data_IF_519504923475
#
_entry.id   IF_519504923475
#
_cell.length_a   1.000
_cell.length_b   1.000
_cell.length_c   1.000
_cell.angle_alpha   90.00
_cell.angle_beta   90.00
_cell.angle_gamma   90.00
#
_symmetry.space_group_name_H-M   'P 1'
#
loop_
_entity.id
_entity.type
_entity.pdbx_description
1 polymer ?
#
# COMPACT_ATOMS: atom_id res chain seq x y z
N UNK A 1 0.39 59.42 -20.61
CA UNK A 1 1.40 58.69 -19.86
C UNK A 1 0.44 58.15 -18.98
N UNK A 2 0.09 56.50 -18.69
CA UNK A 2 -1.35 55.84 -18.18
C UNK A 2 -0.05 54.90 -17.10
N UNK A 3 -0.09 55.22 -15.61
CA UNK A 3 0.73 54.76 -14.60
C UNK A 3 -0.19 53.23 -14.66
N UNK A 4 0.45 52.00 -15.13
CA UNK A 4 0.10 50.88 -13.98
C UNK A 4 0.55 50.69 -12.91
N UNK A 5 -1.03 50.62 -12.35
CA UNK A 5 -1.19 50.35 -10.83
C UNK A 5 -0.98 48.85 -10.29
N UNK A 6 0.07 48.39 -10.03
CA UNK A 6 1.02 46.85 -10.15
C UNK A 6 -0.40 46.17 -8.44
N UNK A 7 -1.11 45.21 -9.05
CA UNK A 7 -1.92 44.65 -8.07
C UNK A 7 -0.98 43.70 -7.12
N UNK A 8 -1.65 44.09 -5.84
CA UNK A 8 -0.89 43.28 -4.60
C UNK A 8 -0.99 41.87 -4.73
N UNK A 9 0.63 41.10 -4.50
CA UNK A 9 0.58 40.02 -4.08
C UNK A 9 0.05 39.31 -3.45
N UNK A 10 -0.83 38.75 -3.60
CA UNK A 10 -2.08 38.32 -2.15
C UNK A 10 -2.12 36.12 -2.56
N UNK A 11 -1.17 35.76 -3.49
CA UNK A 11 -1.33 34.59 -3.80
C UNK A 11 -0.50 33.83 -3.97
N UNK A 12 0.69 33.95 -3.10
CA UNK A 12 1.79 33.70 -2.63
C UNK A 12 1.91 33.39 -1.21
N UNK A 13 0.78 33.39 -0.55
CA UNK A 13 0.77 32.98 0.95
C UNK A 13 -0.19 31.66 1.20
N UNK A 14 -0.74 31.37 0.32
CA UNK A 14 -1.97 30.35 0.50
C UNK A 14 -1.47 28.96 0.34
N UNK A 15 0.22 28.91 -0.72
CA UNK A 15 0.75 27.77 -0.39
C UNK A 15 1.15 26.58 0.79
N UNK A 16 2.09 27.78 1.50
CA UNK A 16 2.32 27.60 2.71
C UNK A 16 1.33 26.76 4.12
N UNK A 17 0.01 27.05 3.84
CA UNK A 17 -0.91 26.74 4.85
C UNK A 17 -1.74 25.86 4.37
N UNK A 18 -1.45 25.05 3.39
CA UNK A 18 -2.16 24.19 2.76
C UNK A 18 -1.18 22.54 3.30
N UNK A 19 0.40 23.06 3.06
CA UNK A 19 1.36 21.95 3.34
C UNK A 19 1.49 22.01 4.68
N UNK A 20 1.27 22.78 5.42
CA UNK A 20 1.25 22.90 7.22
C UNK A 20 0.36 22.44 7.83
N UNK A 21 -0.95 22.23 7.02
CA UNK A 21 -2.33 21.31 7.69
C UNK A 21 -2.26 19.41 7.31
N UNK A 22 -0.99 19.66 6.13
CA UNK A 22 -1.26 18.02 5.78
C UNK A 22 0.02 17.63 6.67
N UNK A 23 0.89 18.07 7.68
CA UNK A 23 1.67 17.72 8.72
C UNK A 23 1.07 17.69 9.66
N UNK A 24 -0.20 18.34 10.05
CA UNK A 24 -0.79 18.33 11.50
C UNK A 24 -1.70 17.24 11.47
N UNK A 25 -2.46 16.91 9.82
CA UNK A 25 -3.37 15.98 9.88
C UNK A 25 -2.21 14.79 10.11
N UNK A 26 -1.92 14.59 9.39
CA UNK A 26 -0.43 12.81 10.16
C UNK A 26 -0.58 12.85 11.42
N UNK A 27 0.07 14.08 12.12
CA UNK A 27 -0.06 13.76 13.36
C UNK A 27 -0.73 13.54 14.24
N UNK A 28 -2.04 13.87 13.66
CA UNK A 28 -3.52 13.32 14.53
C UNK A 28 -3.61 12.27 14.32
N UNK A 29 -3.90 11.71 13.15
CA UNK A 29 -4.18 10.28 12.86
C UNK A 29 -3.30 9.50 13.49
N UNK A 30 -2.18 9.87 13.46
CA UNK A 30 -0.82 9.11 14.73
C UNK A 30 -1.48 8.74 16.34
N UNK A 31 -1.93 10.09 16.79
CA UNK A 31 -2.32 9.87 17.99
C UNK A 31 -3.51 9.47 18.19
N UNK A 32 -4.76 9.46 17.45
CA UNK A 32 -5.77 8.72 17.08
C UNK A 32 -6.78 10.24 17.80
N UNK A 33 -6.35 11.70 17.22
CA UNK A 33 -7.10 12.52 17.92
C UNK A 33 -8.30 12.68 17.13
N UNK A 34 -9.48 12.78 17.77
CA UNK A 34 -10.97 13.51 17.22
C UNK A 34 -10.78 14.47 16.15
N UNK A 35 -11.45 14.55 15.10
CA UNK A 35 -11.15 15.70 13.89
C UNK A 35 -12.07 17.02 14.73
N UNK A 36 -12.69 16.90 16.06
CA UNK A 36 -12.69 18.20 16.71
C UNK A 36 -11.85 18.78 17.43
N UNK A 37 -11.16 17.87 18.27
CA UNK A 37 -10.05 18.35 19.05
C UNK A 37 -9.22 18.81 18.05
N UNK A 38 -8.33 17.97 17.16
CA UNK A 38 -7.99 18.84 16.49
C UNK A 38 -7.85 19.43 15.86
N UNK A 39 -9.35 20.20 14.81
CA UNK A 39 -9.62 21.46 14.72
C UNK A 39 -8.96 22.28 15.82
N UNK A 40 -9.42 22.04 17.15
CA UNK A 40 -9.04 23.43 18.28
C UNK A 40 -7.85 23.43 18.41
N UNK A 41 -7.18 22.97 18.34
CA UNK A 41 -5.48 22.50 18.30
C UNK A 41 -4.82 23.33 17.68
N UNK A 42 -5.59 23.16 16.19
CA UNK A 42 -4.50 23.44 15.01
C UNK A 42 -5.31 24.86 14.71
N UNK A 43 -6.36 25.23 15.15
CA UNK A 43 -6.92 26.84 15.42
C UNK A 43 -6.55 27.33 16.17
N UNK A 44 -6.25 26.82 17.44
CA UNK A 44 -5.00 27.79 18.59
C UNK A 44 -3.69 27.81 18.30
N UNK A 45 -2.93 26.82 17.66
CA UNK A 45 -1.67 27.02 17.40
C UNK A 45 -1.48 27.92 16.09
N UNK A 46 -2.29 27.94 14.74
CA UNK A 46 -2.86 29.14 14.22
C UNK A 46 -2.38 30.84 14.39
N UNK A 47 -3.32 30.51 16.04
CA UNK A 47 -3.56 31.97 16.61
C UNK A 47 -2.63 32.31 16.98
N UNK A 48 -1.55 31.33 18.00
CA UNK A 48 -0.10 31.71 18.22
C UNK A 48 0.62 32.36 17.27
N UNK A 49 0.74 31.49 16.19
CA UNK A 49 1.96 31.63 15.19
C UNK A 49 1.40 33.37 14.07
N UNK A 50 0.53 33.59 14.32
CA UNK A 50 -0.37 35.44 13.78
C UNK A 50 -0.78 34.97 12.53
N UNK A 51 -0.92 33.56 12.12
CA UNK A 51 -1.75 33.11 10.71
C UNK A 51 -3.44 33.61 10.61
N UNK A 52 -3.91 33.21 12.02
CA UNK A 52 -5.10 33.65 12.17
C UNK A 52 -5.55 34.70 12.75
N UNK A 53 -5.81 35.71 12.18
CA UNK A 53 -6.52 36.95 12.92
C UNK A 53 -7.97 36.99 12.77
N UNK A 54 -8.29 37.70 14.13
CA UNK A 54 -9.72 37.95 14.33
C UNK A 54 -10.62 38.77 12.94
N UNK A 55 -10.26 39.23 11.86
CA UNK A 55 -10.31 39.66 10.92
C UNK A 55 -10.09 38.91 9.67
N UNK A 56 -9.72 37.82 9.79
CA UNK A 56 -9.53 36.56 8.91
C UNK A 56 -10.19 35.10 9.15
N UNK A 57 -11.58 35.19 9.15
CA UNK A 57 -12.44 34.00 9.72
C UNK A 57 -11.59 32.81 8.20
N UNK A 58 -11.46 33.07 7.29
CA UNK A 58 -11.64 31.97 6.25
C UNK A 58 -10.50 31.30 6.68
N UNK A 59 -9.67 31.70 7.59
CA UNK A 59 -8.21 30.39 7.68
C UNK A 59 -8.47 29.58 8.60
N UNK A 60 -9.57 30.30 9.24
CA UNK A 60 -9.90 29.04 10.36
C UNK A 60 -9.77 27.23 10.25
N UNK A 61 -9.25 26.56 11.12
CA UNK A 61 -9.37 25.22 10.44
C UNK A 61 -10.62 24.34 11.69
N UNK A 62 -11.81 24.87 10.77
CA UNK A 62 -12.81 23.29 10.99
C UNK A 62 -12.25 21.94 11.16
N UNK A 63 -13.39 21.36 11.88
CA UNK A 63 -13.60 19.95 11.80
C UNK A 63 -13.37 19.05 10.15
N UNK A 64 -14.34 20.18 9.45
CA UNK A 64 -14.23 19.39 8.17
C UNK A 64 -13.26 19.94 7.04
N UNK A 65 -12.58 20.63 7.43
CA UNK A 65 -11.23 21.01 7.16
C UNK A 65 -10.21 19.83 7.57
N UNK A 66 -10.15 19.53 8.76
CA UNK A 66 -9.39 17.98 9.36
C UNK A 66 -9.73 17.09 8.24
N UNK A 67 -11.23 16.97 8.35
CA UNK A 67 -11.72 15.28 7.63
C UNK A 67 -10.96 15.05 6.32
N UNK A 68 -11.35 16.75 5.08
CA UNK A 68 -10.64 16.26 4.14
C UNK A 68 -9.38 16.44 3.96
N UNK A 69 -8.59 17.26 5.05
CA UNK A 69 -7.20 17.19 5.25
C UNK A 69 -7.03 15.26 5.30
N UNK A 70 -7.34 14.54 6.32
CA UNK A 70 -7.12 13.10 6.35
C UNK A 70 -7.94 12.53 5.03
N UNK A 71 -8.39 12.60 4.40
CA UNK A 71 -9.28 11.78 3.63
C UNK A 71 -8.24 11.87 2.24
N UNK A 72 -7.23 13.47 2.12
CA UNK A 72 -6.85 13.52 1.04
C UNK A 72 -5.09 12.89 0.97
N UNK A 73 -4.91 12.90 2.48
CA UNK A 73 -3.54 12.44 2.94
C UNK A 73 -3.48 10.77 2.82
N UNK A 74 -4.82 10.05 2.89
CA UNK A 74 -5.45 8.92 2.60
C UNK A 74 -4.94 8.54 1.04
N UNK A 75 -5.84 9.32 0.33
CA UNK A 75 -5.73 9.08 -0.77
C UNK A 75 -4.28 8.79 -1.43
N UNK A 76 -3.92 10.21 -1.04
CA UNK A 76 -2.19 10.14 -1.52
C UNK A 76 -1.46 8.85 -1.05
N UNK A 77 -1.55 8.43 0.28
CA UNK A 77 -0.93 7.38 0.30
C UNK A 77 -1.31 5.76 -0.55
N UNK A 78 -2.71 5.59 -0.30
CA UNK A 78 -2.91 4.46 -1.24
C UNK A 78 -2.62 4.77 -2.87
N UNK A 79 -2.79 5.42 -3.38
CA UNK A 79 -2.31 6.20 -4.77
C UNK A 79 -0.73 5.66 -5.15
N UNK A 80 -0.22 5.91 -4.05
CA UNK A 80 1.60 5.58 -3.43
C UNK A 80 1.72 4.26 -3.27
N UNK A 81 1.06 3.96 -2.93
CA UNK A 81 0.72 2.31 -2.40
C UNK A 81 0.85 1.69 -4.06
N UNK A 82 -0.54 1.64 -4.85
CA UNK A 82 -1.06 1.66 -5.55
C UNK A 82 -0.28 1.28 -7.05
N UNK A 83 0.92 2.57 -6.87
CA UNK A 83 2.29 2.49 -7.86
C UNK A 83 3.24 1.80 -7.19
N UNK A 84 3.24 1.38 -6.16
CA UNK A 84 4.62 0.63 -5.69
C UNK A 84 4.38 -0.80 -5.83
N UNK A 85 3.08 -0.95 -6.15
CA UNK A 85 2.45 -2.62 -6.34
C UNK A 85 1.66 -2.79 -7.48
N UNK A 86 1.49 -1.56 -8.62
CA UNK A 86 0.91 -2.24 -9.74
C UNK A 86 0.88 -2.26 -10.63
N UNK A 87 2.96 -2.68 -10.73
CA UNK A 87 3.14 -2.56 -12.06
C UNK A 87 3.09 -4.22 -11.85
N UNK A 88 3.71 -5.00 -10.77
CA UNK A 88 3.61 -6.35 -10.76
C UNK A 88 3.56 -7.01 -9.61
N UNK A 89 1.89 -7.09 -9.83
CA UNK A 89 0.68 -7.58 -8.82
C UNK A 89 1.06 -9.36 -9.39
N UNK A 90 1.57 -10.41 -8.93
CA UNK A 90 2.11 -11.79 -8.84
C UNK A 90 1.19 -12.22 -8.38
N UNK A 91 -0.02 -12.99 -9.12
CA UNK A 91 -0.96 -13.91 -8.50
C UNK A 91 -0.50 -15.39 -8.49
N UNK A 92 -0.44 -16.32 -7.44
CA UNK A 92 0.05 -17.46 -7.82
C UNK A 92 -0.98 -18.33 -7.97
N UNK A 93 -1.42 -18.89 -9.09
CA UNK A 93 -2.32 -20.10 -9.26
C UNK A 93 -2.40 -21.18 -8.94
N UNK A 94 -2.82 -21.98 -8.03
CA UNK A 94 -2.97 -23.46 -7.39
C UNK A 94 -3.82 -24.38 -8.01
N UNK A 95 -3.35 -25.71 -8.96
CA UNK A 95 -4.57 -26.13 -9.26
C UNK A 95 -4.93 -27.11 -8.01
N UNK A 96 -4.04 -27.16 -7.22
CA UNK A 96 -3.86 -28.41 -6.64
C UNK A 96 -3.95 -29.95 -7.00
N UNK A 97 -3.33 -30.28 -8.08
CA UNK A 97 -3.16 -31.53 -9.08
C UNK A 97 -2.87 -32.34 -7.59
N UNK A 98 -3.53 -33.95 -7.35
CA UNK A 98 -3.18 -35.14 -6.57
C UNK A 98 -2.92 -36.17 -8.15
N UNK A 99 -1.79 -36.49 -8.39
CA UNK A 99 -1.58 -37.90 -9.12
C UNK A 99 -1.29 -39.33 -8.08
N UNK A 100 -1.77 -40.02 -8.61
CA UNK A 100 -1.70 -41.37 -8.11
C UNK A 100 -1.50 -42.49 -8.49
N UNK A 101 -0.19 -42.78 -8.84
CA UNK A 101 1.29 -43.28 -9.19
C UNK A 101 1.36 -44.88 -8.11
N UNK A 102 0.60 -45.86 -9.00
CA UNK A 102 0.70 -47.26 -8.62
C UNK A 102 2.66 -47.92 -8.25
N UNK A 103 2.76 -48.13 -7.48
CA UNK A 103 4.02 -48.77 -7.38
C UNK A 103 4.10 -50.52 -6.70
N UNK A 104 5.11 -51.33 -7.09
CA UNK A 104 5.34 -52.46 -6.64
C UNK A 104 6.39 -52.06 -5.85
N UNK A 105 5.81 -52.76 -4.28
CA UNK A 105 6.91 -52.48 -3.59
C UNK A 105 6.63 -53.75 -2.54
N UNK A 106 8.16 -54.68 -2.40
CA UNK A 106 7.94 -56.26 -1.93
C UNK A 106 6.58 -56.95 -2.04
N UNK A 107 6.15 -57.33 -3.40
CA UNK A 107 5.03 -57.82 -4.08
C UNK A 107 3.71 -57.11 -3.51
N UNK A 108 3.76 -56.35 -3.06
CA UNK A 108 2.35 -55.68 -2.67
C UNK A 108 2.45 -54.41 -3.28
N UNK A 109 0.94 -53.90 -4.05
CA UNK A 109 0.94 -52.75 -4.57
C UNK A 109 0.66 -51.52 -3.45
N UNK A 110 1.29 -50.64 -4.06
CA UNK A 110 1.97 -49.52 -2.54
C UNK A 110 0.85 -48.14 -4.28
N UNK A 111 -0.26 -47.47 -3.41
CA UNK A 111 -0.86 -46.30 -4.31
C UNK A 111 0.29 -45.72 -3.36
N UNK A 112 1.15 -44.32 -4.42
CA UNK A 112 1.88 -43.32 -3.82
C UNK A 112 0.95 -42.00 -4.31
N UNK A 113 0.71 -41.09 -3.56
CA UNK A 113 -0.05 -39.72 -4.11
C UNK A 113 1.31 -39.11 -4.07
N UNK A 114 1.36 -38.04 -5.52
CA UNK A 114 2.27 -36.77 -5.09
C UNK A 114 1.39 -35.48 -5.60
N UNK A 115 1.86 -34.43 -5.07
CA UNK A 115 1.44 -33.15 -5.56
C UNK A 115 1.96 -32.48 -6.41
N UNK A 116 1.37 -32.49 -7.29
CA UNK A 116 1.88 -31.06 -8.47
C UNK A 116 1.69 -30.07 -8.59
N UNK A 117 2.30 -29.17 -8.43
CA UNK A 117 1.60 -27.24 -7.68
C UNK A 117 2.23 -26.55 -8.72
N UNK A 118 1.35 -26.68 -10.11
CA UNK A 118 2.08 -25.20 -11.08
C UNK A 118 2.17 -23.63 -10.26
N UNK A 119 3.19 -23.30 -10.86
CA UNK A 119 3.24 -21.70 -10.31
C UNK A 119 2.93 -20.68 -11.68
N UNK A 120 1.95 -20.00 -12.01
CA UNK A 120 2.03 -19.16 -12.99
C UNK A 120 1.46 -17.57 -12.25
N UNK A 121 2.03 -16.88 -12.89
CA UNK A 121 2.20 -15.30 -13.13
C UNK A 121 0.89 -15.09 -13.77
N UNK A 122 -0.26 -14.02 -13.08
CA UNK A 122 -0.84 -13.21 -13.68
C UNK A 122 -0.55 -11.74 -13.37
N UNK A 123 -1.40 -10.75 -14.30
CA UNK A 123 -1.81 -10.95 -15.89
C UNK A 123 -1.72 -11.96 -16.57
N UNK A 124 -2.44 -12.87 -17.34
CA UNK A 124 -1.90 -13.33 -18.38
C UNK A 124 -1.80 -15.23 -18.41
N UNK A 125 -1.81 -15.61 -17.31
CA UNK A 125 -1.99 -17.02 -16.77
C UNK A 125 -0.30 -17.13 -17.45
N UNK A 126 0.84 -16.59 -17.08
CA UNK A 126 2.59 -17.14 -17.72
C UNK A 126 3.08 -18.07 -16.79
N UNK A 127 3.55 -19.24 -17.30
CA UNK A 127 4.12 -20.71 -16.29
C UNK A 127 5.34 -20.16 -16.57
N UNK A 128 5.43 -20.24 -14.85
CA UNK A 128 6.68 -20.11 -14.03
C UNK A 128 7.49 -21.19 -13.94
N UNK A 129 6.62 -21.98 -13.49
CA UNK A 129 7.15 -23.32 -12.61
C UNK A 129 6.55 -24.47 -12.60
N UNK A 130 7.01 -25.58 -12.12
CA UNK A 130 6.25 -26.31 -11.10
C UNK A 130 6.88 -26.66 -9.68
N UNK A 131 6.38 -27.73 -8.76
CA UNK A 131 6.82 -27.79 -7.83
C UNK A 131 5.80 -29.31 -7.57
N UNK A 132 6.84 -30.39 -7.51
CA UNK A 132 6.20 -31.86 -7.21
C UNK A 132 6.56 -32.08 -5.78
N UNK A 133 5.51 -32.44 -4.80
CA UNK A 133 5.86 -33.00 -3.43
C UNK A 133 5.05 -34.34 -2.72
N UNK A 134 6.11 -34.89 -2.55
CA UNK A 134 5.43 -36.02 -1.96
C UNK A 134 4.33 -36.94 -1.05
N UNK A 135 4.20 -35.65 0.11
CA UNK A 135 3.24 -35.02 0.75
C UNK A 135 2.73 -33.79 0.60
N UNK A 136 1.33 -33.44 0.53
CA UNK A 136 0.51 -32.49 0.70
C UNK A 136 0.50 -31.67 1.84
N UNK A 137 1.59 -31.79 2.58
CA UNK A 137 1.23 -31.11 4.12
C UNK A 137 1.56 -29.27 3.61
N UNK A 138 0.89 -28.29 3.92
CA UNK A 138 0.49 -27.09 3.77
C UNK A 138 2.43 -26.21 4.32
N UNK A 139 3.14 -27.03 5.24
CA UNK A 139 4.39 -26.51 5.54
C UNK A 139 5.55 -27.38 4.59
N UNK A 140 5.27 -28.60 4.19
CA UNK A 140 5.67 -28.68 2.91
C UNK A 140 6.44 -28.38 1.16
N UNK A 141 4.81 -28.13 1.47
CA UNK A 141 4.62 -27.21 0.20
C UNK A 141 5.31 -25.73 0.29
N UNK A 142 4.46 -25.54 1.44
CA UNK A 142 5.15 -23.56 1.31
C UNK A 142 6.76 -23.79 0.92
N UNK A 143 7.59 -24.63 1.81
CA UNK A 143 9.00 -24.66 1.70
C UNK A 143 9.48 -24.67 0.75
N UNK A 144 8.62 -26.03 0.05
CA UNK A 144 9.32 -26.13 -1.56
C UNK A 144 8.98 -24.81 -2.29
N UNK A 145 7.57 -24.36 -2.21
CA UNK A 145 7.53 -23.03 -3.27
C UNK A 145 8.51 -21.80 -2.67
N UNK A 146 9.28 -21.90 -1.58
CA UNK A 146 9.92 -20.67 -0.67
C UNK A 146 11.46 -20.99 -2.12
N UNK A 147 11.58 -22.50 -1.64
CA UNK A 147 13.16 -22.83 -2.15
C UNK A 147 13.36 -22.47 -3.78
N UNK A 148 12.08 -23.16 -4.35
CA UNK A 148 11.97 -22.60 -6.09
C UNK A 148 12.30 -21.21 -6.48
N UNK A 149 11.59 -20.02 -5.54
CA UNK A 149 11.95 -18.59 -5.79
C UNK A 149 13.01 -18.10 -5.37
N UNK A 150 13.61 -18.74 -4.22
CA UNK A 150 15.14 -18.83 -3.70
C UNK A 150 15.99 -18.71 -4.33
N UNK A 151 15.66 -20.04 -5.14
CA UNK A 151 16.69 -20.30 -6.23
C UNK A 151 16.74 -19.90 -7.71
N UNK A 152 15.45 -19.62 -7.91
CA UNK A 152 15.11 -18.61 -9.47
C UNK A 152 16.06 -17.32 -8.82
N UNK A 153 15.76 -16.60 -8.14
CA UNK A 153 16.21 -15.45 -8.15
C UNK A 153 17.97 -15.34 -7.55
N UNK A 154 18.49 -16.94 -7.32
CA UNK A 154 19.80 -16.78 -7.48
C UNK A 154 20.40 -16.87 -8.58
N UNK A 155 19.84 -17.47 -9.53
CA UNK A 155 20.21 -17.46 -11.39
C UNK A 155 20.00 -16.20 -11.81
N UNK A 156 19.37 -15.28 -11.11
CA UNK A 156 19.08 -13.64 -12.17
C UNK A 156 20.38 -12.49 -11.84
N UNK A 157 20.64 -12.95 -10.58
CA UNK A 157 21.85 -12.24 -10.06
C UNK A 157 23.42 -12.55 -10.72
N UNK A 158 23.76 -13.64 -11.57
CA UNK A 158 25.13 -13.88 -12.03
C UNK A 158 25.31 -14.16 -13.77
#
# INVERSE_FOLDING_TARGET
>A
MCAFTTAPARYATVTPVVTKVLAAVRTLDRFGISDRAGAAIVSAAFQAVGIISESNVLIVVDRNKIRHGRAKARTTLLSQVIKDYGHDQFGLYFDGRKEKTLSMEDNRRKVIIEEHISLVKEPGSEYIGHVSVNFGRAQIIGNNIYRFFCHALAMTYL
#
